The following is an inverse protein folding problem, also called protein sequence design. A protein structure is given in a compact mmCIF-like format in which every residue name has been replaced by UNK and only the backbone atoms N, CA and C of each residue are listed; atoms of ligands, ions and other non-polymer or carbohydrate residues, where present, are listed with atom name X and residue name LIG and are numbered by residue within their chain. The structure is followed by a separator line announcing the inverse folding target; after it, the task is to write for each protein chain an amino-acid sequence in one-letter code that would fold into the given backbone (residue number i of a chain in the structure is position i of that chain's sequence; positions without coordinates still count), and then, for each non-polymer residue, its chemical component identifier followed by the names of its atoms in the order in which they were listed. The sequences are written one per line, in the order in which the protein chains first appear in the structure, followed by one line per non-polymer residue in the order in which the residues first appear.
data_IF_836872221033
#
_entry.id   IF_836872221033
#
_cell.length_a   1.000
_cell.length_b   1.000
_cell.length_c   1.000
_cell.angle_alpha   90.00
_cell.angle_beta   90.00
_cell.angle_gamma   90.00
#
_symmetry.space_group_name_H-M   'P 1'
#
loop_
_entity.id
_entity.type
_entity.pdbx_description
1 polymer ?
#
# COMPACT_ATOMS: atom_id res chain seq x y z
N UNK A 1 25.63 -32.69 -50.20
CA UNK A 1 24.19 -33.23 -49.30
C UNK A 1 24.21 -31.94 -48.17
N UNK A 2 23.28 -31.62 -47.95
CA UNK A 2 22.72 -30.37 -47.16
C UNK A 2 22.46 -30.71 -46.15
N UNK A 3 23.12 -29.62 -45.04
CA UNK A 3 22.82 -29.74 -43.28
C UNK A 3 21.45 -28.99 -43.19
N UNK A 4 21.06 -29.71 -42.40
CA UNK A 4 19.30 -29.03 -42.01
C UNK A 4 19.75 -28.19 -40.19
N UNK A 5 19.56 -27.06 -40.45
CA UNK A 5 19.75 -26.40 -39.19
C UNK A 5 18.22 -26.55 -38.74
N UNK A 6 18.09 -27.22 -37.45
CA UNK A 6 16.78 -27.25 -36.94
C UNK A 6 16.83 -25.65 -35.85
N UNK A 7 15.97 -25.02 -36.55
CA UNK A 7 16.08 -23.96 -35.63
C UNK A 7 14.86 -24.12 -34.37
N UNK A 8 15.47 -24.09 -33.32
CA UNK A 8 14.92 -24.73 -31.83
C UNK A 8 13.80 -23.64 -31.92
N UNK A 9 12.77 -23.17 -31.97
CA UNK A 9 11.35 -21.89 -31.39
C UNK A 9 11.39 -21.62 -30.23
N UNK A 10 12.34 -21.22 -29.32
CA UNK A 10 11.85 -20.62 -27.74
C UNK A 10 10.44 -20.33 -27.88
N UNK A 11 9.87 -20.88 -27.35
CA UNK A 11 8.05 -20.11 -27.04
C UNK A 11 8.26 -19.33 -25.76
N UNK A 12 8.82 -18.22 -26.36
CA UNK A 12 8.41 -16.80 -25.52
C UNK A 12 6.74 -17.11 -24.60
N UNK A 13 6.66 -17.47 -23.30
CA UNK A 13 6.05 -17.19 -22.59
C UNK A 13 6.10 -15.86 -22.53
N UNK A 14 5.39 -14.67 -23.04
CA UNK A 14 5.22 -13.63 -22.35
C UNK A 14 4.33 -13.63 -21.34
N UNK A 15 4.78 -13.86 -20.23
CA UNK A 15 3.81 -13.72 -19.16
C UNK A 15 3.68 -12.07 -19.11
N UNK A 16 2.12 -11.44 -19.60
CA UNK A 16 2.05 -9.96 -19.30
C UNK A 16 1.92 -10.38 -17.30
N UNK A 17 3.01 -9.43 -16.61
CA UNK A 17 2.94 -9.08 -15.42
C UNK A 17 2.11 -7.94 -15.54
N UNK A 18 0.44 -8.06 -15.59
CA UNK A 18 -0.38 -7.33 -15.13
C UNK A 18 0.80 -5.91 -13.77
N UNK A 19 0.91 -5.09 -14.14
CA UNK A 19 1.73 -4.18 -12.81
C UNK A 19 0.62 -4.44 -11.93
N UNK A 20 0.90 -4.60 -10.80
CA UNK A 20 0.08 -4.98 -9.56
C UNK A 20 -0.79 -3.85 -9.09
N UNK A 21 -2.15 -3.58 -9.58
CA UNK A 21 -2.79 -1.99 -9.55
C UNK A 21 -3.47 -2.44 -8.00
N UNK A 22 -3.84 -1.46 -7.23
CA UNK A 22 -4.78 -1.48 -5.98
C UNK A 22 -5.84 -2.17 -6.18
N UNK A 23 -6.29 -2.99 -7.16
CA UNK A 23 -7.23 -3.77 -7.59
C UNK A 23 -6.86 -4.84 -7.88
N UNK A 24 -5.58 -5.11 -7.71
CA UNK A 24 -5.04 -6.88 -8.09
C UNK A 24 -5.10 -7.67 -6.80
N UNK A 25 -4.84 -8.91 -6.52
CA UNK A 25 -5.69 -9.92 -5.58
C UNK A 25 -4.12 -9.77 -4.17
N UNK A 26 -2.97 -9.83 -5.52
CA UNK A 26 -1.86 -9.32 -5.20
C UNK A 26 -1.24 -8.42 -3.86
N UNK A 27 -1.82 -7.13 -4.55
CA UNK A 27 -1.83 -6.06 -3.85
C UNK A 27 -2.54 -5.62 -2.66
N UNK A 28 -3.98 -6.54 -2.15
CA UNK A 28 -4.58 -6.34 -1.19
C UNK A 28 -3.63 -7.35 -0.33
N UNK A 29 -3.27 -8.51 -1.10
CA UNK A 29 -2.86 -9.76 0.15
C UNK A 29 -1.90 -9.02 0.63
N UNK A 30 -0.94 -8.37 0.04
CA UNK A 30 0.03 -7.29 0.31
C UNK A 30 -0.13 -6.41 1.66
N UNK A 31 -1.25 -6.17 0.95
CA UNK A 31 -2.07 -4.43 2.28
C UNK A 31 -1.97 -4.86 3.89
N UNK A 32 -2.75 -6.59 2.98
CA UNK A 32 -3.28 -7.39 4.39
C UNK A 32 -1.74 -7.94 5.49
N UNK A 33 -0.82 -8.40 4.84
CA UNK A 33 0.55 -9.06 5.42
C UNK A 33 1.17 -7.92 5.91
N UNK A 34 1.17 -6.81 5.26
CA UNK A 34 2.16 -5.66 5.66
C UNK A 34 1.21 -4.86 7.10
N UNK A 35 0.05 -4.93 7.06
CA UNK A 35 -1.02 -4.94 8.15
C UNK A 35 -0.68 -5.73 9.36
N UNK A 36 -0.51 -6.76 9.21
CA UNK A 36 -0.34 -8.29 10.33
C UNK A 36 1.15 -8.31 11.04
N UNK A 37 2.03 -7.69 10.09
CA UNK A 37 3.52 -7.84 10.35
C UNK A 37 3.66 -6.85 10.52
N UNK A 38 3.44 -5.57 10.42
CA UNK A 38 4.07 -4.22 9.98
C UNK A 38 4.99 -4.13 8.84
N UNK A 39 5.76 -3.19 8.43
CA UNK A 39 6.61 -3.24 7.81
C UNK A 39 7.51 -1.97 7.13
N UNK A 40 8.48 -1.53 6.70
CA UNK A 40 9.58 -0.56 6.20
C UNK A 40 8.55 0.10 5.48
N UNK A 41 9.16 1.41 5.04
CA UNK A 41 8.88 2.47 3.94
C UNK A 41 9.20 1.94 2.45
N UNK A 42 10.47 1.26 2.24
CA UNK A 42 11.10 0.67 1.33
C UNK A 42 10.28 -0.24 0.78
N UNK A 43 10.03 -1.51 1.73
CA UNK A 43 9.27 -2.62 1.63
C UNK A 43 6.99 -2.15 1.28
N UNK A 44 6.96 -1.09 1.65
CA UNK A 44 5.73 -0.47 1.73
C UNK A 44 5.75 -0.25 -0.45
N UNK A 45 6.58 0.21 -0.48
CA UNK A 45 7.03 0.96 -2.02
C UNK A 45 6.92 -0.78 -3.18
N UNK A 46 7.68 -0.99 -2.68
CA UNK A 46 8.11 -2.74 -3.89
C UNK A 46 7.08 -3.13 -3.51
N UNK A 47 6.00 -2.83 -2.67
CA UNK A 47 4.77 -4.47 -2.73
C UNK A 47 3.26 -3.69 -3.38
N UNK A 48 3.36 -2.05 -2.83
CA UNK A 48 2.63 -1.12 -2.80
C UNK A 48 2.40 -0.57 -4.05
N UNK A 49 3.73 -0.25 -4.32
CA UNK A 49 4.16 1.17 -5.56
C UNK A 49 4.18 2.33 -4.55
N UNK A 50 4.17 3.48 -5.22
CA UNK A 50 4.25 4.91 -4.91
C UNK A 50 2.65 5.21 -4.64
N UNK A 51 2.47 5.98 -3.06
CA UNK A 51 1.38 6.62 -2.69
C UNK A 51 1.17 7.76 -3.96
N UNK A 52 -0.31 7.62 -4.24
CA UNK A 52 -0.96 8.88 -4.82
C UNK A 52 -0.49 10.30 -3.97
N UNK A 53 -0.36 10.12 -2.56
CA UNK A 53 -0.48 11.58 -1.62
C UNK A 53 0.55 11.04 -0.35
N UNK A 54 0.97 12.14 -0.09
CA UNK A 54 1.95 11.85 0.94
C UNK A 54 1.59 13.22 2.09
N UNK A 55 1.57 13.43 3.06
CA UNK A 55 1.51 14.31 4.05
C UNK A 55 2.43 13.90 5.27
N UNK A 56 2.53 14.84 6.07
CA UNK A 56 2.74 14.53 7.70
C UNK A 56 1.42 15.22 8.05
N UNK A 57 0.93 14.01 9.78
CA UNK A 57 0.21 14.65 10.35
C UNK A 57 0.39 14.48 11.80
N UNK A 58 -0.30 15.71 12.74
CA UNK A 58 -0.60 15.43 13.91
C UNK A 58 -1.82 14.61 14.31
N UNK A 59 -1.54 13.57 15.49
CA UNK A 59 -2.51 13.06 16.09
C UNK A 59 -3.05 13.35 16.67
N UNK A 60 -4.35 13.92 16.30
CA UNK A 60 -5.44 14.90 17.55
C UNK A 60 -6.19 13.84 18.42
N UNK A 61 -6.58 12.76 17.73
CA UNK A 61 -7.42 11.64 18.56
C UNK A 61 -7.25 10.38 17.66
N UNK A 62 -5.97 9.62 18.73
CA UNK A 62 -5.97 8.21 17.82
C UNK A 62 -7.39 7.29 17.53
N UNK A 63 -8.69 7.68 17.95
CA UNK A 63 -9.65 6.89 17.90
C UNK A 63 -10.24 6.83 16.42
N UNK A 64 -9.88 8.00 15.80
CA UNK A 64 -10.77 8.29 14.49
C UNK A 64 -10.07 7.58 13.19
N UNK A 65 -8.78 6.89 13.65
CA UNK A 65 -7.99 6.10 12.53
C UNK A 65 -8.72 4.33 12.66
N UNK A 66 -9.18 4.78 13.69
CA UNK A 66 -9.59 3.12 13.98
C UNK A 66 -11.42 2.77 13.46
N UNK A 67 -12.10 3.64 13.09
CA UNK A 67 -13.25 4.09 12.97
C UNK A 67 -13.60 3.54 11.24
N UNK A 68 -14.24 3.14 10.99
CA UNK A 68 -14.20 3.26 9.48
C UNK A 68 -13.90 2.36 8.30
N UNK A 69 -13.42 0.87 8.68
CA UNK A 69 -13.47 -0.59 8.24
C UNK A 69 -12.54 -0.91 8.61
N UNK A 70 -11.76 -2.28 8.01
CA UNK A 70 -10.31 -2.84 8.41
C UNK A 70 -9.39 -1.68 8.50
N UNK A 71 -9.09 -1.88 9.87
CA UNK A 71 -7.72 -1.25 10.47
C UNK A 71 -6.89 -2.32 10.88
N UNK A 72 -5.19 -2.00 10.76
CA UNK A 72 -4.16 -2.85 11.46
C UNK A 72 -3.29 -1.41 11.98
N UNK A 73 -3.29 -1.56 13.08
CA UNK A 73 -2.83 -0.16 14.28
C UNK A 73 -2.36 -0.38 15.51
N UNK A 74 -0.88 -0.58 15.62
CA UNK A 74 -0.32 -0.99 16.20
C UNK A 74 0.33 0.11 17.76
N UNK A 75 0.73 1.13 17.02
CA UNK A 75 1.01 2.05 17.84
C UNK A 75 1.04 3.53 17.26
N UNK A 76 -0.30 4.13 17.64
CA UNK A 76 -0.76 4.82 17.46
C UNK A 76 -1.01 6.26 18.47
N UNK A 77 -0.72 7.57 19.12
CA UNK A 77 -0.56 8.02 20.06
C UNK A 77 -1.25 9.54 19.93
N UNK A 78 -2.04 10.51 20.89
CA UNK A 78 -1.89 12.32 20.09
C UNK A 78 -0.33 12.38 20.64
N UNK A 79 -1.01 13.33 19.47
CA UNK A 79 0.34 14.16 19.55
C UNK A 79 1.94 13.78 19.02
N UNK A 80 1.67 12.25 18.66
CA UNK A 80 2.58 12.24 17.89
C UNK A 80 2.22 12.63 16.04
N UNK A 81 3.54 13.02 15.29
CA UNK A 81 3.83 13.26 14.08
C UNK A 81 4.30 12.17 13.42
N UNK A 82 3.58 11.43 12.18
CA UNK A 82 3.32 10.77 11.25
C UNK A 82 3.45 10.92 10.01
N UNK A 83 3.76 10.28 9.21
CA UNK A 83 3.87 10.49 7.84
C UNK A 83 2.68 9.84 6.79
N UNK A 84 1.53 10.44 6.40
CA UNK A 84 0.41 9.31 5.93
C UNK A 84 0.74 9.57 4.24
N UNK A 85 0.12 8.26 3.99
CA UNK A 85 0.40 7.77 2.38
C UNK A 85 -0.75 7.25 2.23
N UNK A 86 -1.41 7.54 1.20
CA UNK A 86 -2.69 7.28 0.64
C UNK A 86 -2.41 6.66 -0.77
N UNK A 87 -3.10 5.29 -0.94
CA UNK A 87 -3.78 4.53 -2.14
C UNK A 87 -5.00 4.51 -2.41
N UNK A 88 -5.46 5.02 -3.09
CA UNK A 88 -6.80 5.29 -3.85
C UNK A 88 -7.31 3.53 -4.41
N UNK A 89 -8.20 3.23 -3.96
CA UNK A 89 -8.76 1.90 -4.68
C UNK A 89 -10.41 2.31 -5.08
N UNK A 90 -10.34 2.71 -6.35
CA UNK A 90 -12.21 3.14 -6.62
C UNK A 90 -12.23 4.23 -6.34
N UNK A 91 -13.80 4.43 -4.87
CA UNK A 91 -14.42 5.43 -4.51
C UNK A 91 -14.08 5.70 -3.20
N UNK A 92 -12.83 4.42 -2.84
CA UNK A 92 -12.03 4.75 -1.73
C UNK A 92 -10.40 4.69 -1.60
N UNK A 93 -10.02 4.35 -0.04
CA UNK A 93 -8.57 3.95 -0.18
C UNK A 93 -8.18 3.46 1.57
N UNK A 94 -7.00 3.55 1.29
CA UNK A 94 -6.08 3.03 2.45
C UNK A 94 -5.12 4.29 2.55
N UNK A 95 -4.82 4.55 3.79
CA UNK A 95 -4.25 5.17 4.84
C UNK A 95 -3.12 4.16 5.81
N UNK A 96 -1.82 4.53 4.72
CA UNK A 96 -0.53 3.96 5.71
C UNK A 96 0.08 4.81 6.30
N UNK A 97 -0.05 5.12 7.69
CA UNK A 97 0.95 5.68 8.22
C UNK A 97 2.08 5.24 8.95
N UNK A 98 3.09 6.14 9.00
CA UNK A 98 4.19 5.72 9.34
C UNK A 98 5.26 6.53 10.24
N UNK A 99 5.47 6.11 11.28
CA UNK A 99 6.47 6.92 11.80
C UNK A 99 8.27 6.18 11.80
N UNK A 100 9.37 7.25 11.75
CA UNK A 100 10.76 6.84 11.40
C UNK A 100 10.73 5.93 10.22
N UNK A 101 9.84 5.60 9.07
CA UNK A 101 10.01 5.08 8.24
C UNK A 101 9.47 3.18 8.43
N UNK A 102 8.83 2.80 9.79
CA UNK A 102 7.94 1.99 9.92
C UNK A 102 6.77 2.22 10.02
N UNK A 103 6.11 1.38 9.60
CA UNK A 103 4.47 1.46 9.74
C UNK A 103 3.75 1.21 10.87
N UNK A 104 2.90 2.12 11.60
CA UNK A 104 2.15 1.86 12.74
C UNK A 104 1.08 1.63 12.50
N UNK A 105 0.15 2.17 11.19
CA UNK A 105 -1.40 2.00 11.54
C UNK A 105 -1.56 2.21 9.77
N UNK A 106 -2.26 1.02 9.52
CA UNK A 106 -2.97 0.75 7.87
C UNK A 106 -4.51 1.14 8.14
N UNK A 107 -5.37 2.30 7.97
CA UNK A 107 -6.41 2.58 8.10
C UNK A 107 -7.36 2.83 7.13
N UNK A 108 -8.52 2.01 6.64
CA UNK A 108 -9.07 1.79 5.45
C UNK A 108 -10.11 3.63 5.55
N UNK A 109 -10.22 4.07 4.66
CA UNK A 109 -11.02 5.19 4.46
C UNK A 109 -12.14 5.17 3.30
N UNK A 110 -13.45 5.02 3.36
CA UNK A 110 -14.68 4.21 2.52
C UNK A 110 -14.70 5.23 1.42
N UNK A 111 -14.61 6.69 1.73
CA UNK A 111 -15.36 7.75 0.92
C UNK A 111 -14.37 9.02 0.87
N UNK A 112 -13.25 8.87 0.38
CA UNK A 112 -12.24 10.62 0.28
C UNK A 112 -13.26 11.43 1.80
N UNK A 113 -13.62 10.60 2.11
CA UNK A 113 -14.40 11.75 3.49
C UNK A 113 -13.39 11.79 4.65
N UNK A 114 -12.40 11.61 5.00
CA UNK A 114 -11.82 11.40 5.79
C UNK A 114 -10.49 12.43 5.47
N UNK A 115 -10.24 14.06 4.42
CA UNK A 115 -9.05 14.21 4.77
C UNK A 115 -8.17 14.60 5.85
N UNK A 116 -7.93 13.72 6.13
CA UNK A 116 -6.44 13.87 7.48
C UNK A 116 -6.13 15.45 7.26
N UNK A 117 -7.52 15.83 8.39
CA UNK A 117 -6.90 17.59 8.29
C UNK A 117 -5.53 17.99 8.36
N UNK A 118 -5.20 18.80 7.81
CA UNK A 118 -3.54 19.54 8.03
C UNK A 118 -3.97 20.17 9.16
N UNK A 119 -2.87 20.25 10.26
CA UNK A 119 -2.65 20.93 11.39
C UNK A 119 -3.92 22.12 11.19
#
# INVERSE_FOLDING_TARGET
MKRAFLALTIATFSFLLHAETPRSNAWRENLHLLGENGGSRSRLVDLLGTPAITQQLLVSNPTTYLKGGPTHCVAVSKGQTLQAWYYPIDDAGYWVMLKDGMIQCIAFEPAHSAPLLPP
#
